data_IF_993776637214
#
_entry.id   IF_993776637214
#
_cell.length_a   1.000
_cell.length_b   1.000
_cell.length_c   1.000
_cell.angle_alpha   90.00
_cell.angle_beta   90.00
_cell.angle_gamma   90.00
#
_symmetry.space_group_name_H-M   'P 1'
#
loop_
_entity.id
_entity.type
_entity.pdbx_description
1 polymer ?
#
# COMPACT_ATOMS: atom_id res chain seq x y z
N UNK A 1 -3.09 -58.78 41.92
CA UNK A 1 -4.43 -59.45 41.41
C UNK A 1 -5.33 -58.40 42.64
N UNK A 2 -6.24 -57.69 42.31
CA UNK A 2 -7.26 -58.16 41.15
C UNK A 2 -7.33 -57.01 40.12
N UNK A 3 -8.38 -56.67 39.31
CA UNK A 3 -8.46 -55.97 38.06
C UNK A 3 -9.99 -55.49 38.02
N UNK A 4 -9.52 -54.19 36.90
CA UNK A 4 -10.47 -53.49 36.68
C UNK A 4 -10.18 -51.97 35.99
N UNK A 5 -10.01 -52.45 34.66
CA UNK A 5 -10.88 -51.89 33.66
C UNK A 5 -11.27 -50.44 32.98
N UNK A 6 -10.84 -49.77 32.47
CA UNK A 6 -10.96 -48.26 31.11
C UNK A 6 -12.57 -47.75 31.30
N UNK A 7 -12.56 -46.58 31.17
CA UNK A 7 -12.45 -46.24 29.67
C UNK A 7 -11.32 -44.82 29.86
N UNK A 8 -10.52 -44.38 28.80
CA UNK A 8 -10.51 -44.01 27.28
C UNK A 8 -11.01 -43.09 26.96
N UNK A 9 -10.51 -41.55 27.26
CA UNK A 9 -10.47 -40.33 26.38
C UNK A 9 -9.21 -40.14 26.08
N UNK A 10 -9.36 -40.00 24.82
CA UNK A 10 -8.21 -39.03 23.80
C UNK A 10 -7.97 -37.96 23.95
N UNK A 11 -6.75 -37.14 23.81
CA UNK A 11 -6.84 -35.88 23.45
C UNK A 11 -5.60 -35.69 22.53
N UNK A 12 -6.51 -35.82 20.82
CA UNK A 12 -5.55 -35.69 20.14
C UNK A 12 -4.96 -34.68 20.10
N UNK A 13 -3.94 -34.63 19.32
CA UNK A 13 -2.74 -32.84 19.56
C UNK A 13 -3.31 -33.13 18.04
N UNK A 14 -4.27 -31.78 18.27
CA UNK A 14 -4.60 -30.82 17.00
C UNK A 14 -3.62 -29.60 16.81
N UNK A 15 -2.12 -29.71 16.18
CA UNK A 15 -1.04 -28.85 15.53
C UNK A 15 -1.96 -28.27 14.33
N UNK A 16 -2.81 -27.06 14.50
CA UNK A 16 -3.22 -26.41 13.38
C UNK A 16 -2.06 -25.71 12.92
N UNK A 17 -0.89 -26.75 12.00
CA UNK A 17 -0.79 -25.93 10.87
C UNK A 17 -1.63 -25.04 10.43
N UNK A 18 -1.54 -23.86 10.46
CA UNK A 18 -2.34 -22.16 9.73
C UNK A 18 -1.54 -22.93 8.46
N UNK A 19 -2.01 -23.32 7.15
CA UNK A 19 -1.55 -23.04 6.19
C UNK A 19 -1.90 -21.97 5.51
N UNK A 20 -0.80 -21.57 4.92
CA UNK A 20 -0.96 -20.29 3.96
C UNK A 20 -1.55 -20.76 2.69
N UNK A 21 -3.27 -20.34 2.67
CA UNK A 21 -3.58 -20.33 1.28
C UNK A 21 -3.33 -18.91 0.52
N UNK A 22 -2.29 -19.03 -0.36
CA UNK A 22 -1.57 -18.46 -1.05
C UNK A 22 -2.35 -18.51 -2.51
N UNK A 23 -4.15 -18.54 -2.57
CA UNK A 23 -4.49 -18.82 -4.10
C UNK A 23 -4.39 -17.36 -5.05
N UNK A 24 -3.20 -17.23 -5.28
CA UNK A 24 -3.26 -16.26 -6.44
C UNK A 24 -2.23 -16.24 -7.64
N UNK A 25 -2.77 -17.28 -8.55
CA UNK A 25 -2.34 -17.91 -10.19
C UNK A 25 -1.53 -16.09 -10.40
N UNK A 26 -0.17 -15.94 -10.92
CA UNK A 26 -0.24 -14.60 -11.06
C UNK A 26 -0.72 -14.33 -11.96
N UNK A 27 -0.87 -12.81 -12.86
CA UNK A 27 -1.39 -12.74 -13.67
C UNK A 27 0.09 -12.51 -14.58
N UNK A 28 0.19 -12.97 -16.02
CA UNK A 28 1.04 -13.36 -17.35
C UNK A 28 1.51 -11.56 -16.91
N UNK A 29 2.93 -11.58 -17.18
CA UNK A 29 3.27 -10.19 -17.10
C UNK A 29 2.56 -9.48 -17.79
N UNK A 30 1.94 -8.15 -17.00
CA UNK A 30 0.94 -7.38 -17.06
C UNK A 30 1.36 -6.79 -19.32
N UNK A 31 0.27 -6.80 -19.53
CA UNK A 31 0.29 -5.97 -21.03
C UNK A 31 0.67 -4.51 -20.81
N UNK A 32 -0.28 -3.82 -19.71
CA UNK A 32 -0.51 -2.13 -19.59
C UNK A 32 0.97 -1.85 -19.08
N UNK A 33 1.39 -0.66 -19.75
CA UNK A 33 2.39 0.16 -19.39
C UNK A 33 1.46 1.26 -18.68
N UNK A 34 0.37 1.33 -18.21
CA UNK A 34 0.53 2.25 -17.05
C UNK A 34 -0.36 1.65 -15.51
N UNK A 35 0.10 1.84 -14.34
CA UNK A 35 0.26 0.97 -13.07
C UNK A 35 -0.27 2.20 -11.77
N UNK A 36 -1.63 2.01 -11.31
CA UNK A 36 -2.06 2.99 -10.13
C UNK A 36 -1.58 1.62 -8.84
N UNK A 37 -0.51 2.34 -8.21
CA UNK A 37 -0.04 1.81 -6.93
C UNK A 37 -1.05 2.02 -5.75
N UNK A 38 -1.75 1.39 -4.87
CA UNK A 38 -2.54 2.71 -3.83
C UNK A 38 -1.58 1.96 -2.84
N UNK A 39 -0.81 2.54 -1.84
CA UNK A 39 0.31 2.07 -0.78
C UNK A 39 -0.25 2.06 0.09
N UNK A 40 -0.91 1.02 1.09
CA UNK A 40 -0.78 1.14 2.58
C UNK A 40 -2.61 1.73 2.74
N UNK A 41 -3.02 2.16 1.58
CA UNK A 41 -4.72 2.50 1.26
C UNK A 41 -6.07 1.99 2.19
N UNK A 42 -5.14 1.71 4.06
CA UNK A 42 -6.12 0.79 4.69
C UNK A 42 -6.28 1.55 5.88
N UNK A 43 -8.03 0.91 6.57
CA UNK A 43 -8.69 1.50 7.25
C UNK A 43 -7.75 2.32 8.59
N UNK A 44 -7.04 1.40 9.27
CA UNK A 44 -6.28 2.27 10.17
C UNK A 44 -5.61 3.38 9.48
N UNK A 45 -5.22 3.74 8.53
CA UNK A 45 -4.18 4.59 8.11
C UNK A 45 -4.97 5.93 8.15
N UNK A 46 -6.31 5.38 7.26
CA UNK A 46 -7.24 6.30 7.15
C UNK A 46 -8.19 6.70 7.80
N UNK A 47 -8.30 6.27 9.45
CA UNK A 47 -9.58 6.67 10.10
C UNK A 47 -9.77 7.82 10.60
N UNK A 48 -10.75 8.16 10.84
CA UNK A 48 -10.82 9.69 11.59
C UNK A 48 -10.66 10.06 12.45
N UNK A 49 -10.43 8.45 13.75
CA UNK A 49 -9.77 9.39 14.74
C UNK A 49 -8.28 8.54 15.33
N UNK A 50 -7.61 7.88 14.20
CA UNK A 50 -6.23 7.43 14.55
C UNK A 50 -5.76 7.32 13.30
N UNK A 51 -6.10 7.72 12.08
CA UNK A 51 -5.70 8.29 10.53
C UNK A 51 -4.75 9.37 10.51
N UNK A 52 -4.05 9.10 9.47
CA UNK A 52 -3.41 10.67 9.27
C UNK A 52 -4.14 11.81 9.41
N UNK A 53 -3.80 13.19 10.09
CA UNK A 53 -4.38 14.35 10.00
C UNK A 53 -5.27 14.82 9.08
N UNK A 54 -4.66 14.48 8.05
CA UNK A 54 -5.80 14.88 6.52
C UNK A 54 -6.27 13.87 6.07
N UNK A 55 -6.58 12.87 6.88
CA UNK A 55 -7.08 11.50 6.13
C UNK A 55 -8.91 11.83 5.54
N UNK A 56 -9.61 12.92 6.14
CA UNK A 56 -11.18 13.24 5.39
C UNK A 56 -10.55 13.06 3.54
N UNK A 57 -9.96 14.40 3.56
CA UNK A 57 -9.48 14.55 1.68
C UNK A 57 -8.70 13.62 1.23
N UNK A 58 -7.94 13.32 1.91
CA UNK A 58 -7.12 12.24 1.30
C UNK A 58 -7.51 11.07 0.81
N UNK A 59 -8.49 10.70 1.83
CA UNK A 59 -9.74 9.71 0.90
C UNK A 59 -10.61 9.91 0.00
N UNK A 60 -10.66 11.36 -0.02
CA UNK A 60 -11.98 11.75 -1.16
C UNK A 60 -10.65 11.91 -2.95
N UNK A 61 -9.70 12.34 -2.29
CA UNK A 61 -8.90 12.56 -3.32
C UNK A 61 -8.34 10.93 -4.03
N UNK A 62 -7.67 9.99 -3.23
CA UNK A 62 -7.43 8.56 -3.14
C UNK A 62 -8.31 8.20 -4.61
N UNK A 63 -10.02 8.10 -3.59
CA UNK A 63 -11.02 7.80 -4.59
C UNK A 63 -11.25 8.28 -5.82
N UNK A 64 -11.01 9.48 -5.59
CA UNK A 64 -10.89 10.10 -7.93
C UNK A 64 -9.86 9.55 -8.26
N UNK A 65 -8.45 9.43 -7.76
CA UNK A 65 -7.65 8.68 -8.42
C UNK A 65 -8.27 7.49 -8.71
N UNK A 66 -8.09 6.71 -7.90
CA UNK A 66 -8.93 5.19 -8.17
C UNK A 66 -9.98 5.19 -9.19
N UNK A 67 -11.25 6.03 -9.22
CA UNK A 67 -12.45 5.94 -10.26
C UNK A 67 -11.80 6.53 -11.59
N UNK A 68 -10.62 7.12 -11.59
CA UNK A 68 -10.02 7.97 -13.09
C UNK A 68 -9.83 6.71 -13.37
N UNK A 69 -8.71 5.78 -12.75
CA UNK A 69 -8.27 4.65 -13.19
C UNK A 69 -9.31 3.75 -13.77
N UNK A 70 -10.41 2.91 -13.05
CA UNK A 70 -11.23 2.28 -13.45
C UNK A 70 -12.12 2.42 -14.54
N UNK A 71 -12.37 3.73 -14.66
CA UNK A 71 -12.91 4.32 -15.77
C UNK A 71 -11.93 4.89 -17.47
N UNK A 72 -10.92 4.18 -17.13
CA UNK A 72 -9.74 4.87 -18.19
C UNK A 72 -9.80 3.60 -19.45
N UNK A 73 -9.93 4.01 -20.89
CA UNK A 73 -9.89 2.77 -21.82
C UNK A 73 -8.57 2.51 -22.59
N UNK A 74 -7.61 2.16 -22.53
CA UNK A 74 -7.82 0.87 -21.56
C UNK A 74 -7.23 1.14 -20.12
N UNK A 75 -7.76 -0.11 -19.31
CA UNK A 75 -7.39 0.41 -17.59
C UNK A 75 -5.94 0.37 -17.47
N UNK A 76 -5.61 0.87 -16.61
CA UNK A 76 -4.09 0.64 -15.87
C UNK A 76 -4.32 -0.11 -14.86
N UNK A 77 -3.21 -1.12 -14.91
CA UNK A 77 -2.99 -2.31 -13.85
C UNK A 77 -3.03 -1.90 -12.47
N UNK A 78 -4.35 -1.69 -11.62
CA UNK A 78 -4.42 -1.24 -10.69
C UNK A 78 -4.16 -2.37 -9.69
N UNK A 79 -3.17 -2.00 -8.72
CA UNK A 79 -2.37 -2.74 -7.56
C UNK A 79 -2.66 -2.25 -6.19
N UNK A 80 -3.68 -2.82 -5.24
CA UNK A 80 -4.01 -2.47 -3.37
C UNK A 80 -2.45 -2.84 -3.10
N UNK A 81 -2.17 -2.54 -2.35
CA UNK A 81 -0.60 -2.46 -1.47
C UNK A 81 -1.11 -2.29 0.01
N UNK A 82 -1.10 -3.70 0.77
CA UNK A 82 -1.27 -3.84 2.13
C UNK A 82 -0.16 -4.06 2.77
N UNK A 83 0.04 -3.20 4.00
CA UNK A 83 0.97 -3.38 5.20
C UNK A 83 0.90 -4.32 6.03
N UNK A 84 1.54 -5.26 6.62
CA UNK A 84 1.06 -6.36 7.52
C UNK A 84 1.79 -5.77 8.68
N UNK A 85 1.63 -5.51 9.91
CA UNK A 85 2.11 -4.83 10.60
C UNK A 85 2.16 -5.98 12.53
N UNK A 86 2.58 -5.75 13.14
CA UNK A 86 2.93 -6.85 14.16
C UNK A 86 1.63 -7.20 14.87
N UNK A 87 1.75 -8.17 16.08
CA UNK A 87 0.71 -8.20 16.50
C UNK A 87 0.42 -6.96 17.22
N UNK A 88 -1.24 -6.43 17.74
CA UNK A 88 -1.40 -5.51 18.20
C UNK A 88 -1.07 -4.04 17.81
N UNK A 89 -0.76 -3.91 16.56
CA UNK A 89 -0.30 -2.51 15.68
C UNK A 89 -1.92 -2.69 15.15
N UNK A 90 -2.46 -0.85 14.79
CA UNK A 90 -3.46 -0.91 13.92
C UNK A 90 -3.50 -1.61 12.73
N UNK A 91 -2.08 -2.27 11.68
CA UNK A 91 -2.45 -2.74 10.43
C UNK A 91 -1.78 -4.54 10.84
N UNK A 92 -2.12 -4.78 12.38
CA UNK A 92 -2.40 -6.46 12.76
C UNK A 92 -3.12 -7.30 11.38
N UNK A 93 -2.73 -8.52 11.08
CA UNK A 93 -2.85 -9.18 9.81
C UNK A 93 -4.09 -9.33 10.17
N UNK A 94 -5.30 -9.71 9.67
CA UNK A 94 -6.58 -9.86 9.87
C UNK A 94 -7.44 -9.30 10.59
N UNK A 95 -6.90 -8.33 11.03
CA UNK A 95 -8.69 -7.50 12.26
C UNK A 95 -9.10 -6.40 11.08
N UNK A 96 -9.89 -6.08 11.47
CA UNK A 96 -10.97 -5.10 10.68
C UNK A 96 -10.33 -3.88 10.05
N UNK A 97 -9.29 -3.17 10.99
CA UNK A 97 -9.00 -2.01 10.70
C UNK A 97 -8.18 -2.12 9.64
N UNK A 98 -6.60 -3.38 9.20
CA UNK A 98 -5.93 -3.51 8.72
C UNK A 98 -6.66 -3.73 7.12
N UNK A 99 -7.90 -4.15 6.96
CA UNK A 99 -8.21 -4.00 5.68
C UNK A 99 -8.77 -2.93 4.66
N UNK A 100 -8.44 -3.26 3.32
CA UNK A 100 -8.84 -1.70 2.40
C UNK A 100 -9.73 -0.64 3.19
N UNK A 101 -9.76 0.51 2.52
CA UNK A 101 -10.48 1.79 2.93
C UNK A 101 -11.19 1.62 1.65
N UNK A 102 -10.79 1.00 0.10
CA UNK A 102 -11.21 1.30 -0.79
C UNK A 102 -11.45 -0.83 -1.46
N UNK A 103 -12.36 -1.30 -1.29
CA UNK A 103 -12.97 -2.32 -1.89
C UNK A 103 -11.67 -2.44 -3.00
N UNK A 104 -11.67 -3.80 -3.14
CA UNK A 104 -10.51 -4.41 -4.75
C UNK A 104 -11.89 -4.88 -5.93
N UNK A 105 -11.85 -4.35 -6.83
CA UNK A 105 -12.72 -5.09 -7.69
C UNK A 105 -12.02 -6.00 -8.46
N UNK A 106 -12.78 -6.45 -9.61
CA UNK A 106 -12.78 -7.69 -10.20
C UNK A 106 -12.07 -6.83 -10.94
N UNK A 107 -10.65 -7.81 -11.16
CA UNK A 107 -9.62 -7.40 -12.32
C UNK A 107 -8.54 -6.50 -11.58
N UNK A 108 -8.33 -5.60 -10.45
CA UNK A 108 -7.69 -5.28 -9.16
C UNK A 108 -6.97 -6.09 -8.63
N UNK A 109 -5.61 -6.13 -8.12
CA UNK A 109 -4.76 -7.33 -7.44
C UNK A 109 -4.41 -6.67 -5.92
N UNK A 110 -4.52 -7.57 -4.92
CA UNK A 110 -4.28 -6.84 -3.62
C UNK A 110 -2.88 -7.39 -3.35
N UNK A 111 -1.84 -7.18 -2.87
CA UNK A 111 -0.19 -7.43 -2.02
C UNK A 111 -0.51 -7.25 -1.30
N UNK A 112 -0.05 -8.07 -0.05
CA UNK A 112 0.54 -7.80 1.39
C UNK A 112 2.03 -7.90 1.03
N UNK A 113 2.49 -6.60 2.19
CA UNK A 113 3.75 -6.35 2.02
C UNK A 113 4.03 -6.46 4.04
N UNK A 114 5.43 -6.63 4.17
CA UNK A 114 5.98 -6.39 5.75
C UNK A 114 7.19 -5.43 5.54
N UNK A 115 7.49 -4.85 4.34
CA UNK A 115 8.51 -3.65 4.31
C UNK A 115 8.45 -2.48 3.50
N UNK A 116 8.59 -1.50 4.01
CA UNK A 116 8.20 -0.62 3.33
C UNK A 116 8.25 -0.02 1.97
N UNK A 117 9.46 -0.72 1.61
CA UNK A 117 9.34 -0.85 -0.35
C UNK A 117 8.97 -2.20 -0.54
N UNK A 118 7.35 -1.55 -1.46
CA UNK A 118 6.93 -2.74 -1.77
C UNK A 118 7.11 -4.12 -2.94
N UNK A 119 8.61 -3.50 -3.30
CA UNK A 119 8.44 -4.52 -4.60
C UNK A 119 10.13 -5.40 -3.44
N UNK A 120 10.23 -5.06 -2.19
CA UNK A 120 11.06 -6.00 -1.85
C UNK A 120 10.83 -7.56 -0.36
N UNK A 121 10.79 -8.69 -1.21
CA UNK A 121 9.87 -8.99 -0.37
C UNK A 121 8.37 -9.80 -1.02
N UNK A 122 7.66 -9.31 -2.05
CA UNK A 122 6.43 -9.76 -2.50
C UNK A 122 6.93 -9.92 -4.33
N UNK A 123 5.63 -10.22 -4.88
CA UNK A 123 5.68 -10.57 -6.39
C UNK A 123 5.52 -9.05 -7.15
N UNK A 124 5.81 -8.01 -6.68
CA UNK A 124 5.16 -6.90 -7.15
C UNK A 124 5.81 -6.69 -8.48
N UNK A 125 7.75 -6.41 -7.99
CA UNK A 125 8.09 -6.53 -9.51
C UNK A 125 8.51 -7.39 -10.41
N UNK A 126 7.78 -8.52 -10.13
CA UNK A 126 7.17 -10.01 -11.81
C UNK A 126 5.99 -9.15 -12.32
N UNK A 127 4.99 -8.54 -11.92
CA UNK A 127 3.91 -7.85 -12.19
C UNK A 127 3.92 -6.31 -13.10
N UNK A 128 4.83 -5.71 -12.35
CA UNK A 128 4.94 -4.39 -13.16
C UNK A 128 6.30 -4.70 -13.64
N UNK A 129 5.87 -4.24 -15.35
CA UNK A 129 7.18 -4.49 -16.04
C UNK A 129 8.10 -2.86 -15.83
N UNK A 130 9.34 -3.08 -16.27
CA UNK A 130 10.41 -2.60 -15.80
C UNK A 130 9.99 -0.64 -16.32
N UNK A 131 10.08 -1.11 -17.96
CA UNK A 131 9.21 0.01 -18.46
C UNK A 131 7.68 0.62 -18.41
N UNK A 132 7.11 0.14 -17.00
CA UNK A 132 6.13 0.98 -16.99
C UNK A 132 5.69 2.17 -16.22
N UNK A 133 5.38 2.91 -16.55
CA UNK A 133 4.61 4.25 -15.75
C UNK A 133 3.55 3.82 -14.65
N UNK A 134 4.26 4.24 -13.25
CA UNK A 134 3.46 3.96 -12.22
C UNK A 134 2.86 5.23 -11.58
N UNK A 135 1.64 5.60 -11.46
CA UNK A 135 1.40 6.31 -10.70
C UNK A 135 0.83 6.07 -9.19
N UNK A 136 1.23 6.40 -7.91
CA UNK A 136 1.55 6.15 -7.10
C UNK A 136 0.91 7.40 -6.06
N UNK A 137 -0.14 6.74 -5.37
CA UNK A 137 -0.73 6.95 -3.86
C UNK A 137 -0.30 6.58 -2.96
N UNK A 138 -1.06 6.96 -1.41
CA UNK A 138 -1.56 6.32 -0.21
C UNK A 138 -0.72 6.81 0.76
N UNK A 139 -0.27 6.20 1.51
CA UNK A 139 0.29 6.20 2.56
C UNK A 139 1.57 5.20 3.22
N UNK A 140 2.65 5.48 4.22
CA UNK A 140 3.13 6.90 5.00
C UNK A 140 4.02 7.79 3.53
N UNK A 141 3.58 8.75 3.44
CA UNK A 141 4.40 10.23 2.61
C UNK A 141 6.69 9.76 2.78
N UNK A 142 6.61 9.06 4.20
CA UNK A 142 7.92 9.37 4.41
C UNK A 142 8.69 8.04 4.79
N UNK A 143 7.32 7.06 4.75
CA UNK A 143 7.79 5.41 4.69
C UNK A 143 7.56 4.56 3.40
N UNK A 144 6.21 3.93 3.30
CA UNK A 144 6.37 3.50 1.87
C UNK A 144 5.68 4.11 1.00
N UNK A 145 5.95 5.46 0.70
CA UNK A 145 5.62 6.16 -0.54
C UNK A 145 7.36 6.19 -0.80
N UNK A 146 7.97 7.10 -0.22
CA UNK A 146 9.22 7.07 -0.66
C UNK A 146 10.10 5.89 -0.84
N UNK A 147 10.33 5.06 0.06
CA UNK A 147 10.68 3.48 -0.38
C UNK A 147 10.76 3.23 -1.66
N UNK A 148 9.11 3.10 -1.88
CA UNK A 148 8.72 2.12 -2.89
C UNK A 148 8.81 3.42 -4.29
N UNK A 149 8.35 4.76 -4.35
CA UNK A 149 9.11 5.11 -5.56
C UNK A 149 10.40 5.50 -5.84
N UNK A 150 11.29 5.19 -4.84
CA UNK A 150 12.94 4.98 -4.80
C UNK A 150 13.56 4.15 -5.51
N UNK A 151 12.64 2.82 -5.33
CA UNK A 151 13.04 1.52 -5.90
C UNK A 151 12.46 1.53 -7.41
N UNK A 152 11.07 1.80 -7.70
CA UNK A 152 10.56 2.00 -8.68
C UNK A 152 11.59 3.12 -9.73
N UNK A 153 11.71 3.93 -9.34
CA UNK A 153 13.07 4.43 -9.97
C UNK A 153 14.55 3.69 -10.42
N UNK A 154 14.64 3.23 -9.46
CA UNK A 154 16.03 2.07 -9.32
C UNK A 154 15.84 0.94 -10.26
N UNK A 155 14.51 1.13 -10.83
CA UNK A 155 14.05 -0.67 -11.24
C UNK A 155 14.07 0.12 -13.17
N UNK A 156 14.04 1.69 -13.16
CA UNK A 156 13.57 2.27 -14.57
C UNK A 156 12.57 2.69 -15.05
N UNK A 157 11.64 2.52 -14.29
CA UNK A 157 9.94 2.75 -14.12
C UNK A 157 10.26 4.73 -13.97
N UNK A 158 9.19 4.99 -14.56
CA UNK A 158 8.67 6.19 -14.58
C UNK A 158 7.61 6.20 -13.74
N UNK A 159 7.46 6.80 -12.62
CA UNK A 159 6.97 7.51 -11.37
C UNK A 159 6.30 8.71 -11.20
N UNK A 160 4.87 8.69 -11.24
CA UNK A 160 4.03 9.70 -11.05
C UNK A 160 3.40 9.70 -9.55
N UNK A 161 4.07 10.69 -8.69
CA UNK A 161 3.20 11.28 -8.11
C UNK A 161 2.29 12.15 -7.93
N UNK A 162 1.05 11.89 -6.84
CA UNK A 162 0.15 12.94 -6.93
C UNK A 162 0.07 13.36 -5.38
N UNK A 163 0.13 14.74 -5.78
CA UNK A 163 0.17 15.44 -4.66
C UNK A 163 -1.27 16.14 -4.25
N UNK A 164 -1.40 15.95 -2.84
CA UNK A 164 -2.49 15.76 -1.82
C UNK A 164 -3.50 13.97 -2.17
N UNK A 165 -2.92 13.33 -2.95
CA UNK A 165 -3.20 11.97 -2.47
C UNK A 165 -2.32 10.87 -2.20
N UNK A 166 -1.26 11.80 -1.20
CA UNK A 166 -0.47 10.56 -0.46
C UNK A 166 -0.50 11.71 1.07
N UNK A 167 0.10 10.91 1.73
CA UNK A 167 -0.08 11.82 3.19
C UNK A 167 1.07 10.49 4.25
N UNK A 168 0.96 11.46 5.23
CA UNK A 168 1.68 11.35 6.80
C UNK A 168 1.18 11.76 7.85
N UNK A 169 1.97 11.02 8.99
CA UNK A 169 1.44 11.88 10.20
C UNK A 169 2.55 12.93 10.67
N UNK A 170 2.25 13.43 11.53
CA UNK A 170 2.60 14.48 12.18
C UNK A 170 4.20 13.49 12.99
N UNK A 171 5.28 14.36 13.07
CA UNK A 171 6.43 13.76 13.41
C UNK A 171 6.90 14.25 14.44
N UNK A 172 7.07 13.19 15.87
CA UNK A 172 8.03 13.85 16.94
C UNK A 172 9.12 13.41 16.60
N UNK A 173 9.41 15.31 17.08
CA UNK A 173 11.46 15.12 17.08
C UNK A 173 11.75 14.99 17.96
N UNK A 174 12.95 13.88 18.42
CA UNK A 174 13.45 13.74 19.16
C UNK A 174 14.92 14.20 19.70
N UNK A 175 15.30 15.02 18.42
CA UNK A 175 16.65 15.65 19.01
C UNK A 175 16.85 17.16 18.80
N UNK A 176 17.29 17.89 19.25
CA UNK A 176 16.84 19.57 19.67
C UNK A 176 16.16 19.93 20.19
N UNK A 177 15.82 20.07 21.14
CA UNK A 177 14.89 20.63 22.04
C UNK A 177 13.36 20.01 22.23
N UNK A 178 13.16 18.69 21.20
CA UNK A 178 12.05 17.99 20.90
C UNK A 178 10.93 19.05 19.97
N UNK A 179 9.53 18.49 19.68
CA UNK A 179 9.07 19.29 18.49
C UNK A 179 8.34 17.99 17.47
N UNK A 180 7.13 18.57 16.91
CA UNK A 180 6.15 18.20 16.46
C UNK A 180 6.92 18.71 14.82
N UNK A 181 7.15 18.19 13.71
CA UNK A 181 6.93 18.68 12.48
C UNK A 181 5.84 17.93 12.14
N UNK A 182 4.81 19.09 11.58
CA UNK A 182 3.51 19.02 10.75
C UNK A 182 3.48 18.04 9.89
N UNK A 183 2.83 17.06 9.60
CA UNK A 183 2.41 15.86 8.28
C UNK A 183 2.59 16.70 6.98
N UNK A 184 2.11 18.06 6.69
CA UNK A 184 2.17 18.78 5.42
C UNK A 184 3.48 19.06 5.19
N UNK A 185 4.45 19.79 6.24
CA UNK A 185 5.69 19.87 6.35
C UNK A 185 7.08 18.83 5.82
N UNK A 186 6.30 17.63 5.99
CA UNK A 186 7.04 15.88 5.94
C UNK A 186 6.80 16.18 4.72
N UNK A 187 5.37 16.05 4.28
CA UNK A 187 4.92 15.45 2.66
C UNK A 187 5.61 16.31 1.54
N UNK A 188 5.70 17.78 1.99
CA UNK A 188 6.18 18.83 0.73
C UNK A 188 8.25 18.17 1.02
N UNK A 189 8.79 18.05 1.99
CA UNK A 189 10.01 17.51 2.02
C UNK A 189 10.10 16.10 1.22
N UNK A 190 9.63 15.41 1.63
CA UNK A 190 9.26 14.15 0.34
C UNK A 190 9.08 14.13 -0.91
N UNK A 191 7.98 15.15 -1.17
CA UNK A 191 7.70 15.40 -2.86
C UNK A 191 9.33 15.97 -3.27
N UNK A 192 9.62 17.08 -2.50
CA UNK A 192 10.64 18.03 -3.37
C UNK A 192 12.08 16.72 -3.36
N UNK A 193 11.85 15.86 -2.16
CA UNK A 193 13.30 14.92 -2.57
C UNK A 193 13.11 13.52 -3.51
N UNK A 194 11.91 13.15 -3.93
CA UNK A 194 11.38 12.58 -4.39
C UNK A 194 11.73 13.06 -5.91
N UNK A 195 11.21 14.52 -6.70
CA UNK A 195 11.17 14.62 -7.26
C UNK A 195 12.79 15.84 -8.13
N UNK A 196 13.56 15.33 -7.41
CA UNK A 196 15.03 15.84 -7.35
C UNK A 196 15.45 14.25 -7.38
N UNK A 197 15.15 13.20 -7.22
CA UNK A 197 15.17 11.52 -7.66
C UNK A 197 14.99 11.40 -9.01
N UNK A 198 14.25 12.06 -9.49
CA UNK A 198 13.39 11.89 -10.45
C UNK A 198 11.92 11.54 -10.64
N UNK A 199 11.23 11.64 -9.76
CA UNK A 199 10.16 11.63 -9.38
C UNK A 199 9.16 12.58 -10.44
N UNK A 200 8.24 12.63 -11.02
CA UNK A 200 7.21 13.17 -11.84
C UNK A 200 6.00 13.89 -10.30
N UNK A 201 5.97 14.90 -9.48
CA UNK A 201 4.88 15.16 -8.26
C UNK A 201 4.22 15.80 -9.42
N UNK A 202 2.90 15.60 -9.25
CA UNK A 202 1.71 16.48 -10.27
C UNK A 202 0.58 16.72 -9.47
N UNK A 203 -0.57 17.35 -10.22
CA UNK A 203 -0.89 18.12 -9.14
C UNK A 203 -2.61 16.72 -9.24
N UNK A 204 -3.89 17.03 -8.32
CA UNK A 204 -5.09 16.31 -8.45
C UNK A 204 -5.56 16.95 -10.16
N UNK A 205 -5.39 18.17 -10.51
CA UNK A 205 -5.61 18.96 -11.44
C UNK A 205 -5.31 17.66 -13.01
N UNK A 206 -4.50 17.55 -13.13
CA UNK A 206 -3.57 16.87 -13.70
C UNK A 206 -4.67 15.41 -13.70
N UNK A 207 -4.68 14.40 -12.87
CA UNK A 207 -5.26 13.10 -13.11
C UNK A 207 -6.39 12.90 -14.18
N UNK A 208 -6.78 13.69 -15.00
CA UNK A 208 -7.46 13.54 -15.79
C UNK A 208 -6.94 13.20 -17.50
N UNK A 209 -6.85 12.06 -17.72
CA UNK A 209 -6.02 11.28 -18.91
C UNK A 209 -4.51 10.96 -18.46
N UNK A 210 -4.13 10.85 -17.51
CA UNK A 210 -3.46 10.39 -16.66
C UNK A 210 -2.72 8.86 -17.13
N UNK A 211 -3.94 8.13 -17.42
CA UNK A 211 -3.91 6.51 -17.15
C UNK A 211 -3.50 6.28 -19.13
N UNK A 212 -3.18 7.49 -19.85
CA UNK A 212 -3.67 7.74 -21.28
C UNK A 212 -1.80 7.57 -22.03
N UNK A 213 -1.51 6.67 -23.24
CA UNK A 213 -0.88 6.46 -24.10
C UNK A 213 -0.54 8.08 -24.44
N UNK A 214 0.38 8.97 -23.96
CA UNK A 214 1.13 10.44 -24.66
C UNK A 214 2.45 10.01 -25.63
#
# INVERSE_FOLDING_TARGET
MPTAILPSDGLTTNGTSNSFSTSTTPPCISSSRHVLLLLDVQKCNLSDQTGVPNAPNLRDNILQVLKQARESQPPPLIIHVRNIGDVGEPDEYGSEPWGLMFPALDGEWVIDKRKNNAFAGTNLGEWVRDDAEIVVVGVMSDYSIRATCSAALGRGNEVLLIRDAHGTYDRVEVLYGGGVTPAHNIETEIEEELEEAGVHVLEMKDIPGIFTDR
#
